data_IF_996096125251
#
_entry.id   IF_996096125251
#
_cell.length_a   1.000
_cell.length_b   1.000
_cell.length_c   1.000
_cell.angle_alpha   90.00
_cell.angle_beta   90.00
_cell.angle_gamma   90.00
#
_symmetry.space_group_name_H-M   'P 1'
#
loop_
_entity.id
_entity.type
_entity.pdbx_description
1 polymer ?
#
# COMPACT_ATOMS: atom_id res chain seq x y z
N UNK A 1 -36.17 -3.34 18.84
CA UNK A 1 -35.74 -3.40 17.45
C UNK A 1 -36.49 -2.66 16.50
N UNK A 2 -35.89 -2.29 15.41
CA UNK A 2 -36.12 -2.35 14.40
C UNK A 2 -37.40 -3.44 13.27
N UNK A 3 -38.46 -3.09 13.45
CA UNK A 3 -39.24 -4.46 12.89
C UNK A 3 -39.00 -4.86 11.65
N UNK A 4 -38.64 -3.44 10.81
CA UNK A 4 -38.37 -3.88 9.14
C UNK A 4 -36.59 -3.93 9.13
N UNK A 5 -36.23 -4.88 7.86
CA UNK A 5 -34.96 -4.70 7.74
C UNK A 5 -34.66 -3.37 7.17
N UNK A 6 -33.29 -2.93 7.43
CA UNK A 6 -32.95 -2.15 6.83
C UNK A 6 -31.95 -2.41 5.61
N UNK A 7 -32.42 -2.16 4.08
CA UNK A 7 -31.52 -2.70 3.51
C UNK A 7 -30.17 -1.74 2.96
N UNK A 8 -29.10 -2.37 2.71
CA UNK A 8 -27.96 -1.91 2.62
C UNK A 8 -28.04 -0.54 1.76
N UNK A 9 -28.67 -0.53 0.66
CA UNK A 9 -29.11 0.68 -0.12
C UNK A 9 -29.75 1.61 0.28
N UNK A 10 -30.01 1.61 1.38
CA UNK A 10 -30.66 2.70 1.82
C UNK A 10 -29.58 3.15 2.90
N UNK A 11 -28.92 2.73 3.80
CA UNK A 11 -27.52 3.12 4.16
C UNK A 11 -26.49 3.68 2.89
N UNK A 12 -26.46 3.45 2.19
CA UNK A 12 -25.44 3.71 0.97
C UNK A 12 -25.82 4.80 0.06
N UNK A 13 -27.46 5.39 0.38
CA UNK A 13 -27.52 6.45 -0.78
C UNK A 13 -27.90 5.88 -1.96
N UNK A 14 -28.45 6.87 -2.35
CA UNK A 14 -29.20 6.79 -3.82
C UNK A 14 -28.01 6.38 -5.03
N UNK A 15 -26.60 6.93 -5.01
CA UNK A 15 -25.47 7.39 -5.89
C UNK A 15 -24.44 6.80 -4.70
N UNK A 16 -24.11 5.37 -5.21
CA UNK A 16 -23.25 4.61 -4.88
C UNK A 16 -22.30 5.18 -4.84
N UNK A 17 -21.85 5.29 -5.97
CA UNK A 17 -20.62 5.71 -6.54
C UNK A 17 -20.07 6.64 -6.13
N UNK A 18 -20.34 7.56 -5.57
CA UNK A 18 -19.33 8.99 -5.30
C UNK A 18 -19.68 8.60 -3.20
N UNK A 19 -20.35 7.99 -2.82
CA UNK A 19 -20.41 7.85 -1.40
C UNK A 19 -19.69 7.00 -0.57
N UNK A 20 -19.43 5.58 -1.13
CA UNK A 20 -19.46 4.44 -0.79
C UNK A 20 -17.77 4.51 -0.98
N UNK A 21 -16.91 5.13 -1.95
CA UNK A 21 -15.91 5.28 -2.28
C UNK A 21 -14.90 5.97 -1.53
N UNK A 22 -14.54 5.96 -0.53
CA UNK A 22 -13.77 6.69 0.41
C UNK A 22 -12.36 7.25 -0.74
N UNK A 23 -11.94 8.42 -1.06
CA UNK A 23 -11.37 8.67 -1.79
C UNK A 23 -9.73 9.05 -0.96
N UNK A 24 -8.92 8.32 -0.78
CA UNK A 24 -7.82 8.74 0.43
C UNK A 24 -6.49 9.62 -1.05
N UNK A 25 -6.04 10.53 -0.27
CA UNK A 25 -5.32 11.59 -0.21
C UNK A 25 -3.95 11.31 -0.26
N UNK A 26 -2.50 11.22 -0.84
CA UNK A 26 -1.49 11.52 -0.15
C UNK A 26 -0.99 12.75 0.11
N UNK A 27 -0.25 12.99 0.97
CA UNK A 27 0.86 14.11 1.80
C UNK A 27 0.93 15.47 0.67
N UNK A 28 1.41 14.74 -0.94
CA UNK A 28 1.68 15.52 -1.76
C UNK A 28 0.63 15.74 -2.64
N UNK A 29 -0.46 15.82 -2.28
CA UNK A 29 -2.06 15.73 -3.31
C UNK A 29 -2.03 17.19 -3.71
N UNK A 30 -2.06 18.10 -2.71
CA UNK A 30 -2.34 19.46 -3.28
C UNK A 30 -1.20 20.08 -4.07
N UNK A 31 -0.03 19.64 -3.74
CA UNK A 31 1.43 20.21 -4.62
C UNK A 31 1.48 19.33 -6.01
N UNK A 32 0.95 18.59 -5.85
CA UNK A 32 1.02 17.92 -7.18
C UNK A 32 -0.62 18.61 -8.49
N UNK A 33 -1.31 18.47 -7.27
CA UNK A 33 -2.56 19.33 -7.93
C UNK A 33 -1.97 20.46 -8.55
N UNK A 34 -1.29 21.92 -7.78
CA UNK A 34 -0.88 22.74 -7.81
C UNK A 34 -0.12 22.77 -9.19
N UNK A 35 0.55 21.71 -9.44
CA UNK A 35 1.53 21.37 -10.43
C UNK A 35 0.97 20.45 -11.86
N UNK A 36 -0.12 20.56 -11.49
CA UNK A 36 -1.30 20.21 -12.95
C UNK A 36 -1.06 18.66 -13.06
N UNK A 37 -0.92 17.89 -12.26
CA UNK A 37 -1.33 16.37 -12.75
C UNK A 37 -2.23 16.08 -13.31
N UNK A 38 -2.41 15.01 -13.90
CA UNK A 38 -3.56 14.60 -13.98
C UNK A 38 -3.85 13.19 -13.00
N UNK A 39 -4.86 13.07 -12.31
CA UNK A 39 -4.79 11.75 -11.15
C UNK A 39 -5.76 11.01 -11.62
N UNK A 40 -5.19 9.33 -10.97
CA UNK A 40 -6.05 8.43 -11.08
C UNK A 40 -6.37 7.86 -9.83
N UNK A 41 -7.35 6.80 -10.06
CA UNK A 41 -7.52 5.77 -8.43
C UNK A 41 -6.68 4.66 -8.70
N UNK A 42 -6.49 4.03 -7.59
CA UNK A 42 -5.77 2.81 -7.52
C UNK A 42 -6.54 2.45 -6.21
N UNK A 43 -7.27 1.41 -6.16
CA UNK A 43 -7.88 1.01 -4.95
C UNK A 43 -8.61 2.16 -4.54
N UNK A 44 -7.92 2.44 -2.98
CA UNK A 44 -9.11 3.61 -2.06
C UNK A 44 -8.13 5.15 -2.69
N UNK A 45 -7.05 4.99 -3.03
CA UNK A 45 -6.55 5.99 -3.71
C UNK A 45 -6.57 6.86 -4.95
N UNK A 46 -6.40 8.60 -4.39
CA UNK A 46 -6.37 9.05 -5.63
C UNK A 46 -4.16 9.47 -5.97
N UNK A 47 -4.22 9.00 -7.11
CA UNK A 47 -2.66 9.24 -7.27
C UNK A 47 -2.65 10.07 -8.68
N UNK A 48 -1.07 10.66 -8.25
CA UNK A 48 -0.49 11.30 -9.41
C UNK A 48 0.16 10.30 -10.48
N UNK A 49 -1.15 10.65 -12.14
CA UNK A 49 -0.57 9.58 -12.85
C UNK A 49 0.82 9.96 -13.94
N UNK A 50 0.10 11.64 -14.26
CA UNK A 50 1.50 12.47 -14.86
C UNK A 50 1.03 13.67 -14.99
N UNK A 51 2.27 14.63 -15.77
CA UNK A 51 2.33 16.22 -15.97
C UNK A 51 1.99 16.20 -16.81
N UNK A 52 0.80 17.05 -17.74
CA UNK A 52 0.77 17.10 -18.79
C UNK A 52 1.52 18.23 -18.91
N UNK A 53 1.87 18.94 -20.08
CA UNK A 53 2.56 20.33 -20.30
C UNK A 53 1.91 20.72 -21.91
N UNK A 54 1.12 22.09 -21.38
CA UNK A 54 -0.31 22.73 -22.64
C UNK A 54 -0.92 21.63 -23.01
N UNK A 55 -1.28 21.26 -24.36
CA UNK A 55 -2.10 20.53 -24.78
C UNK A 55 -1.44 18.87 -25.16
N UNK A 56 -0.55 18.87 -24.31
CA UNK A 56 0.12 17.06 -24.71
C UNK A 56 -1.46 16.09 -23.93
N UNK A 57 -1.65 14.86 -24.60
CA UNK A 57 -2.12 13.97 -24.14
C UNK A 57 -1.21 13.16 -22.74
N UNK A 58 -2.06 12.20 -22.50
CA UNK A 58 -1.30 11.31 -21.24
C UNK A 58 -0.52 10.52 -21.70
N UNK A 59 -0.14 10.17 -22.75
CA UNK A 59 0.34 8.93 -23.23
C UNK A 59 1.94 9.90 -23.74
N UNK A 60 1.74 11.38 -24.20
CA UNK A 60 2.74 12.17 -24.71
C UNK A 60 3.57 12.17 -23.51
N UNK A 61 2.57 13.22 -22.21
CA UNK A 61 3.34 13.23 -20.68
C UNK A 61 3.92 12.11 -20.41
N UNK A 62 3.46 11.12 -20.34
CA UNK A 62 4.29 9.60 -20.34
C UNK A 62 5.01 9.13 -20.60
N UNK A 63 5.39 9.33 -21.33
CA UNK A 63 6.29 9.18 -22.47
C UNK A 63 8.02 10.34 -22.29
N UNK A 64 7.79 11.68 -22.62
CA UNK A 64 7.99 12.37 -22.04
C UNK A 64 8.58 12.36 -21.12
N UNK A 65 8.38 11.78 -19.86
CA UNK A 65 8.38 11.52 -18.30
C UNK A 65 9.54 10.45 -17.86
N UNK A 66 8.93 9.36 -18.87
CA UNK A 66 9.83 8.03 -18.74
C UNK A 66 11.42 8.77 -19.23
N UNK A 67 11.46 9.79 -20.86
CA UNK A 67 12.52 9.72 -21.25
C UNK A 67 13.57 10.60 -19.90
N UNK A 68 12.81 11.36 -19.55
CA UNK A 68 13.85 12.79 -18.43
C UNK A 68 14.19 11.55 -17.51
N UNK A 69 13.42 10.76 -16.91
CA UNK A 69 13.78 9.61 -15.98
C UNK A 69 15.25 8.95 -16.33
N UNK A 70 15.27 8.69 -17.49
CA UNK A 70 16.11 7.65 -18.53
C UNK A 70 17.47 8.26 -18.29
N UNK A 71 17.39 10.11 -18.77
CA UNK A 71 18.67 10.86 -19.19
C UNK A 71 18.95 11.86 -18.37
N UNK A 72 18.01 11.90 -17.03
CA UNK A 72 18.28 12.80 -16.48
C UNK A 72 17.83 12.45 -14.80
N UNK A 73 16.71 13.27 -13.94
CA UNK A 73 15.91 12.12 -12.97
C UNK A 73 14.12 12.77 -12.81
N UNK A 74 14.34 12.10 -12.03
CA UNK A 74 12.26 11.88 -12.13
C UNK A 74 12.21 11.52 -10.52
N UNK A 75 11.11 12.12 -10.27
CA UNK A 75 10.29 11.95 -8.59
C UNK A 75 9.13 11.47 -9.18
N UNK A 76 8.74 10.39 -7.52
CA UNK A 76 7.49 10.02 -7.67
C UNK A 76 6.93 9.91 -6.82
N UNK A 77 5.50 9.82 -6.00
CA UNK A 77 4.97 9.93 -5.09
C UNK A 77 4.50 8.16 -4.87
N UNK A 78 5.23 7.80 -4.03
CA UNK A 78 5.13 6.48 -3.44
C UNK A 78 4.42 6.13 -1.68
N UNK A 79 3.98 7.11 -1.45
CA UNK A 79 3.24 7.67 -0.16
C UNK A 79 1.83 6.46 -0.06
N UNK A 80 1.81 6.14 -1.20
CA UNK A 80 0.23 5.28 -1.13
C UNK A 80 0.57 3.73 -1.36
N UNK A 81 1.37 3.80 -1.40
CA UNK A 81 1.83 2.22 -0.75
C UNK A 81 1.33 1.81 0.12
N UNK A 82 1.23 0.68 1.26
CA UNK A 82 0.91 0.11 2.18
C UNK A 82 2.13 0.17 3.32
N UNK A 83 1.82 0.47 4.31
CA UNK A 83 3.08 0.35 5.23
C UNK A 83 2.45 -0.17 6.55
N UNK A 84 3.25 -1.15 6.86
CA UNK A 84 3.09 -1.71 8.16
C UNK A 84 4.40 -2.50 8.91
N UNK A 85 4.04 -1.65 10.13
CA UNK A 85 4.77 -1.78 10.81
C UNK A 85 4.64 -3.30 12.03
N UNK A 86 5.86 -3.99 11.98
CA UNK A 86 5.23 -5.05 12.51
C UNK A 86 7.00 -5.58 13.42
N UNK A 87 6.59 -5.99 14.80
CA UNK A 87 7.39 -6.02 15.96
C UNK A 87 7.18 -7.32 16.67
N UNK A 88 8.33 -7.58 17.75
CA UNK A 88 7.84 -8.91 18.82
C UNK A 88 8.94 -9.75 18.70
N UNK A 89 9.26 -10.65 19.13
CA UNK A 89 10.13 -11.86 19.03
C UNK A 89 9.64 -12.72 18.13
N UNK A 90 8.40 -12.67 17.75
CA UNK A 90 7.99 -13.61 17.00
C UNK A 90 8.06 -12.76 15.49
N UNK A 91 8.11 -12.01 15.64
CA UNK A 91 8.05 -11.08 13.97
C UNK A 91 8.94 -11.82 12.70
N UNK A 92 9.82 -11.89 12.80
CA UNK A 92 10.72 -12.11 11.99
C UNK A 92 10.23 -14.10 11.42
N UNK A 93 9.62 -15.05 12.83
CA UNK A 93 8.93 -16.07 12.10
C UNK A 93 7.49 -15.75 11.69
N UNK A 94 6.93 -14.73 11.75
CA UNK A 94 5.64 -14.53 11.36
C UNK A 94 5.88 -14.31 9.93
N UNK A 95 6.52 -13.10 9.22
CA UNK A 95 6.69 -12.84 8.59
C UNK A 95 7.03 -14.16 7.36
N UNK A 96 8.05 -14.88 7.88
CA UNK A 96 8.78 -16.15 7.40
C UNK A 96 7.48 -16.71 6.66
N UNK A 97 6.37 -17.02 7.77
CA UNK A 97 5.02 -18.05 7.28
C UNK A 97 4.07 -17.26 6.06
N UNK A 98 4.64 -16.21 5.55
CA UNK A 98 3.14 -15.57 5.26
C UNK A 98 4.07 -15.12 3.17
N UNK A 99 5.22 -15.34 3.53
CA UNK A 99 6.47 -14.54 2.37
C UNK A 99 7.09 -15.61 2.32
N UNK A 100 7.52 -16.17 0.74
CA UNK A 100 7.87 -17.19 -0.07
C UNK A 100 9.76 -16.89 0.37
N UNK A 101 10.06 -15.63 0.06
CA UNK A 101 11.36 -15.48 0.28
C UNK A 101 12.02 -15.85 1.36
N UNK A 102 13.45 -16.00 1.30
CA UNK A 102 13.83 -16.25 2.69
C UNK A 102 14.66 -14.96 3.13
N UNK A 103 13.69 -14.39 4.37
CA UNK A 103 14.06 -13.29 5.03
C UNK A 103 14.80 -13.10 6.09
N UNK A 104 15.18 -14.65 6.65
CA UNK A 104 15.57 -14.50 8.41
C UNK A 104 16.89 -13.86 8.10
N UNK A 105 17.73 -13.65 6.82
CA UNK A 105 18.93 -13.40 7.20
C UNK A 105 19.11 -11.56 6.80
N UNK A 106 18.31 -10.74 6.87
CA UNK A 106 18.34 -9.55 6.54
C UNK A 106 18.91 -8.82 7.47
N UNK A 107 20.01 -8.33 7.42
CA UNK A 107 20.45 -7.36 8.58
C UNK A 107 19.58 -6.05 8.69
N UNK A 108 20.03 -5.55 9.86
CA UNK A 108 19.39 -4.35 10.06
C UNK A 108 19.92 -3.47 9.01
N UNK A 109 19.29 -2.26 8.90
CA UNK A 109 19.07 -1.22 7.57
C UNK A 109 19.14 -1.92 6.42
N UNK A 110 18.55 -3.12 5.97
CA UNK A 110 18.77 -3.89 4.70
C UNK A 110 17.43 -4.10 4.50
N UNK A 111 16.47 -3.88 3.37
CA UNK A 111 15.80 -4.26 2.48
C UNK A 111 15.68 -5.73 1.68
N UNK A 112 14.62 -6.42 1.83
CA UNK A 112 14.41 -7.28 0.65
C UNK A 112 13.04 -7.09 -0.23
N UNK A 113 13.12 -7.40 -1.25
CA UNK A 113 11.68 -7.50 -2.05
C UNK A 113 11.46 -8.67 -1.91
N UNK A 114 9.81 -8.98 -1.33
CA UNK A 114 9.62 -10.64 -1.31
C UNK A 114 7.86 -10.80 -2.17
N UNK A 115 7.66 -11.61 -2.19
CA UNK A 115 6.18 -12.28 -2.12
C UNK A 115 5.33 -12.61 -1.19
N UNK A 116 4.21 -12.47 -1.23
CA UNK A 116 3.66 -12.65 -0.02
C UNK A 116 2.05 -13.50 -0.52
N UNK A 117 2.19 -14.91 -0.62
CA UNK A 117 1.19 -16.09 -1.67
C UNK A 117 -0.37 -16.40 -0.48
N UNK A 118 -0.66 -16.78 -1.14
CA UNK A 118 -2.12 -17.70 -0.73
C UNK A 118 -1.68 -18.91 -0.11
N UNK A 119 -2.48 -19.71 0.55
CA UNK A 119 -2.53 -21.08 0.59
C UNK A 119 -2.14 -22.32 -0.53
N UNK A 120 -3.09 -21.61 -1.39
CA UNK A 120 -2.92 -22.09 -3.35
C UNK A 120 -1.54 -22.05 -4.02
N UNK A 121 -0.52 -20.85 -3.37
CA UNK A 121 0.65 -20.68 -4.10
C UNK A 121 0.57 -19.81 -5.11
N UNK A 122 -1.09 -18.85 -5.19
CA UNK A 122 -0.99 -17.87 -6.10
C UNK A 122 -0.38 -16.64 -5.38
N UNK A 123 0.36 -15.88 -5.92
CA UNK A 123 0.69 -14.35 -5.30
C UNK A 123 -0.45 -13.38 -4.94
N UNK A 124 -0.42 -12.92 -3.53
CA UNK A 124 -1.62 -12.39 -2.90
C UNK A 124 -1.24 -11.12 -2.91
N UNK A 125 0.09 -10.53 -3.08
CA UNK A 125 0.80 -9.39 -3.01
C UNK A 125 2.17 -9.16 -3.12
N UNK A 126 3.23 -8.39 -3.36
CA UNK A 126 4.34 -7.73 -3.15
C UNK A 126 4.74 -6.95 -2.61
N UNK A 127 5.90 -6.38 -2.34
CA UNK A 127 6.38 -5.38 -1.74
C UNK A 127 7.64 -5.29 -1.12
N UNK A 128 8.10 -4.50 -0.04
CA UNK A 128 9.48 -4.70 0.69
C UNK A 128 9.56 -5.21 2.17
N UNK A 129 10.35 -5.63 2.40
CA UNK A 129 10.20 -5.99 4.26
C UNK A 129 11.75 -5.40 4.55
N UNK A 130 12.18 -4.41 5.46
CA UNK A 130 13.15 -3.58 5.35
C UNK A 130 13.06 -4.13 7.20
N UNK A 131 14.34 -4.24 7.75
CA UNK A 131 14.78 -4.44 8.86
C UNK A 131 15.42 -3.04 9.51
N UNK A 132 14.31 -2.86 10.42
CA UNK A 132 14.54 -1.54 11.09
C UNK A 132 15.39 -1.63 12.77
N UNK A 133 15.41 -2.69 13.05
CA UNK A 133 15.99 -2.87 14.28
C UNK A 133 15.64 -4.65 14.66
N UNK A 134 16.65 -5.45 15.68
CA UNK A 134 16.23 -6.09 16.27
C UNK A 134 14.52 -6.68 16.21
N UNK A 135 13.65 -7.22 16.18
CA UNK A 135 12.19 -8.13 15.54
C UNK A 135 11.69 -6.74 15.61
N UNK A 136 12.06 -5.84 14.73
CA UNK A 136 11.60 -4.54 13.96
C UNK A 136 11.73 -4.42 12.56
N UNK A 137 10.36 -4.82 11.71
CA UNK A 137 10.34 -4.40 10.17
C UNK A 137 9.19 -3.74 10.02
N UNK A 138 9.59 -2.57 8.91
CA UNK A 138 8.79 -2.29 8.16
C UNK A 138 8.22 -2.90 7.10
N UNK A 139 7.17 -3.43 6.75
CA UNK A 139 6.40 -4.30 5.56
C UNK A 139 5.90 -2.54 4.81
N UNK A 140 6.43 -3.19 3.19
CA UNK A 140 5.22 -2.38 2.41
C UNK A 140 4.45 -3.14 1.24
N UNK A 141 3.55 -2.61 1.00
CA UNK A 141 2.77 -3.59 0.08
C UNK A 141 1.87 -2.85 -1.12
N UNK A 142 1.63 -3.75 -1.93
CA UNK A 142 0.69 -2.55 -3.27
C UNK A 142 -0.52 -1.48 -2.73
N UNK A 143 -0.69 -0.69 -3.45
CA UNK A 143 -1.58 0.60 -2.84
C UNK A 143 -2.73 -0.23 -2.96
N UNK A 144 -2.99 -0.93 -3.78
CA UNK A 144 -4.99 -1.26 -4.14
C UNK A 144 -4.63 -2.75 -3.49
N UNK A 145 -4.13 -3.17 -2.54
CA UNK A 145 -4.38 -4.55 -2.10
C UNK A 145 -4.22 -3.97 -0.54
N UNK A 146 -3.23 -3.39 -0.50
CA UNK A 146 -2.81 -2.61 1.21
C UNK A 146 -4.22 -2.69 2.27
N UNK A 147 -5.19 -2.73 2.23
CA UNK A 147 -5.89 -2.89 2.92
C UNK A 147 -6.54 -4.54 3.14
N UNK A 148 -6.41 -5.39 1.77
CA UNK A 148 -6.40 -6.70 2.36
C UNK A 148 -5.51 -7.19 2.62
N UNK A 149 -4.41 -6.79 2.64
CA UNK A 149 -3.01 -7.28 2.82
C UNK A 149 -3.09 -7.23 4.55
N UNK A 150 -3.10 -5.93 4.97
CA UNK A 150 -3.66 -5.57 6.30
C UNK A 150 -4.45 -6.43 7.21
N UNK A 151 -5.54 -6.61 6.48
CA UNK A 151 -6.73 -7.91 7.15
C UNK A 151 -5.90 -8.72 7.22
N UNK A 152 -5.62 -9.51 6.00
CA UNK A 152 -5.24 -11.07 5.86
C UNK A 152 -4.35 -10.98 7.46
N UNK A 153 -3.14 -10.32 7.63
CA UNK A 153 -1.86 -10.36 8.68
C UNK A 153 -2.97 -10.63 9.78
N UNK A 154 -3.63 -9.76 10.21
CA UNK A 154 -4.72 -9.66 11.28
C UNK A 154 -5.44 -10.91 11.40
N UNK A 155 -5.57 -11.46 10.68
CA UNK A 155 -7.04 -12.79 10.65
C UNK A 155 -5.40 -14.01 11.11
N UNK A 156 -4.37 -13.78 10.29
CA UNK A 156 -3.58 -14.81 10.25
C UNK A 156 -3.26 -14.91 12.01
N UNK A 157 -2.66 -13.68 12.33
CA UNK A 157 -2.37 -13.72 13.54
C UNK A 157 -2.98 -13.93 15.00
N UNK A 158 -4.80 -13.67 14.32
CA UNK A 158 -6.04 -13.96 15.68
C UNK A 158 -5.94 -15.89 15.48
N UNK A 159 -6.24 -15.79 14.03
CA UNK A 159 -6.95 -17.74 14.06
C UNK A 159 -5.90 -18.27 13.92
N UNK A 160 -4.78 -18.62 13.22
CA UNK A 160 -3.41 -19.50 12.91
C UNK A 160 -2.48 -19.61 14.44
N UNK A 161 -2.20 -18.30 14.67
CA UNK A 161 -1.09 -18.01 15.18
C UNK A 161 -1.12 -17.18 16.65
N UNK A 162 -2.32 -17.20 17.30
CA UNK A 162 -2.77 -16.63 18.54
C UNK A 162 -1.73 -16.35 19.53
N UNK A 163 -0.43 -17.40 19.64
CA UNK A 163 0.55 -16.82 20.50
C UNK A 163 1.75 -16.61 19.89
N UNK A 164 1.88 -16.42 18.75
CA UNK A 164 2.93 -15.65 18.61
C UNK A 164 3.10 -14.02 19.02
N UNK A 165 4.02 -13.85 19.58
CA UNK A 165 4.19 -12.42 20.06
C UNK A 165 4.66 -11.13 19.07
N UNK A 166 3.94 -11.10 17.99
CA UNK A 166 3.67 -9.70 17.29
C UNK A 166 2.83 -8.38 17.11
N UNK A 167 3.42 -7.61 17.62
CA UNK A 167 2.37 -6.37 17.43
C UNK A 167 2.56 -5.78 15.67
N UNK A 168 1.37 -5.78 15.26
CA UNK A 168 1.20 -4.70 13.40
C UNK A 168 0.57 -3.50 14.01
N UNK A 169 1.45 -2.91 13.14
CA UNK A 169 0.51 -1.20 13.40
C UNK A 169 0.40 -0.60 11.73
N UNK A 170 -0.77 -0.22 11.51
CA UNK A 170 -1.12 -0.07 10.35
C UNK A 170 -0.17 1.84 10.01
N UNK A 171 0.84 1.88 9.00
CA UNK A 171 1.33 3.26 9.18
C UNK A 171 1.30 4.06 8.17
N UNK A 172 0.39 3.45 7.11
CA UNK A 172 0.34 3.93 5.66
C UNK A 172 0.14 5.23 5.46
N UNK A 173 -0.70 6.25 6.26
CA UNK A 173 -0.93 7.38 6.81
C UNK A 173 -0.15 8.60 7.51
N UNK A 174 0.76 7.28 7.93
CA UNK A 174 1.91 8.60 8.86
C UNK A 174 3.24 8.54 8.07
N UNK A 175 3.07 8.31 6.87
CA UNK A 175 4.25 8.72 5.96
C UNK A 175 4.20 9.41 4.69
N UNK A 176 4.59 9.92 4.05
CA UNK A 176 4.98 10.20 3.24
C UNK A 176 6.84 9.73 2.49
N UNK A 177 6.48 9.50 1.26
CA UNK A 177 7.57 8.77 0.49
C UNK A 177 7.82 8.72 -0.58
N UNK A 178 8.71 9.29 -1.35
CA UNK A 178 9.22 9.78 -2.18
C UNK A 178 10.44 8.77 -3.43
N UNK A 179 10.10 8.52 -4.37
CA UNK A 179 11.06 7.54 -5.04
C UNK A 179 12.23 8.59 -5.66
N UNK A 180 13.19 8.48 -5.84
CA UNK A 180 13.85 9.51 -6.87
C UNK A 180 15.18 8.62 -7.97
#
# INVERSE_FOLDING_TARGET
PPYSPVRFGVLGGADRSVHMTPVRRSPFHEAMKESGTVFQTSGDWLYSNCFPIGDESTDDAASREVLAVRTAVGCVDMSTLGKVDVKGSDSIRFLSQIYCNDIKEIEVGRLRYALMLREDGIVFDDGTISCLGENHYLVTTTTANSTAVWRWMNRLLQLEWPTFDVQLTWLTDNYASLAI
#
